data_IF_171441902493
#
_entry.id   IF_171441902493
#
_cell.length_a   1.000
_cell.length_b   1.000
_cell.length_c   1.000
_cell.angle_alpha   90.00
_cell.angle_beta   90.00
_cell.angle_gamma   90.00
#
_symmetry.space_group_name_H-M   'P 1'
#
loop_
_entity.id
_entity.type
_entity.pdbx_description
1 polymer ?
#
# COMPACT_ATOMS: atom_id res chain seq x y z
N UNK A 1 21.03 0.35 -5.63
CA UNK A 1 20.35 0.60 -4.89
C UNK A 1 19.47 1.68 -5.32
N UNK A 2 18.60 1.98 -5.12
CA UNK A 2 17.73 3.28 -5.54
C UNK A 2 17.57 4.60 -4.52
N UNK A 3 17.94 5.06 -4.87
CA UNK A 3 18.06 6.74 -4.37
C UNK A 3 16.88 7.31 -3.72
N UNK A 4 16.65 6.88 -2.15
CA UNK A 4 15.17 7.18 -1.60
C UNK A 4 15.45 8.05 -0.94
N UNK A 5 15.06 9.53 -0.39
CA UNK A 5 14.90 10.18 0.59
C UNK A 5 14.33 9.60 1.56
N UNK A 6 15.26 10.08 2.73
CA UNK A 6 14.82 9.83 4.14
C UNK A 6 13.88 11.31 4.75
N UNK A 7 12.72 10.96 5.24
CA UNK A 7 11.79 11.51 5.70
C UNK A 7 11.81 11.31 7.30
N UNK A 8 12.83 12.13 8.30
CA UNK A 8 12.69 12.19 9.77
C UNK A 8 11.53 12.77 10.59
N UNK A 9 10.57 11.93 10.76
CA UNK A 9 9.56 12.17 11.65
C UNK A 9 9.68 12.72 13.25
N UNK A 10 10.80 12.35 13.55
CA UNK A 10 11.14 13.35 14.90
C UNK A 10 11.14 14.59 15.09
N UNK A 11 11.34 15.07 13.63
CA UNK A 11 11.56 16.81 13.51
C UNK A 11 10.36 17.62 13.35
N UNK A 12 8.88 16.67 13.36
CA UNK A 12 7.68 16.87 13.07
C UNK A 12 7.10 18.12 13.51
N UNK A 13 7.50 17.94 14.84
CA UNK A 13 6.80 18.90 15.91
C UNK A 13 8.03 20.04 16.43
N UNK A 14 8.83 20.14 15.30
CA UNK A 14 9.85 21.12 16.00
C UNK A 14 9.18 22.59 14.86
N UNK A 15 9.80 23.63 15.37
CA UNK A 15 9.15 25.19 15.13
C UNK A 15 9.91 24.69 13.09
N UNK A 16 8.84 25.33 12.49
CA UNK A 16 9.20 24.71 10.88
C UNK A 16 9.81 23.04 10.60
N UNK A 17 9.51 22.92 11.20
CA UNK A 17 9.88 20.95 10.93
C UNK A 17 9.26 21.04 9.91
N UNK A 18 7.57 20.85 9.92
CA UNK A 18 6.33 20.55 8.82
C UNK A 18 7.24 21.18 7.70
N UNK A 19 7.60 21.93 7.47
CA UNK A 19 8.12 22.91 6.26
C UNK A 19 9.04 22.52 5.38
N UNK A 20 10.05 22.08 6.63
CA UNK A 20 11.38 21.80 5.73
C UNK A 20 11.09 19.97 5.37
N UNK A 21 10.46 19.11 6.44
CA UNK A 21 10.03 17.58 5.66
C UNK A 21 9.13 17.78 4.38
N UNK A 22 8.27 18.39 4.20
CA UNK A 22 7.21 18.84 3.10
C UNK A 22 8.78 19.37 2.33
N UNK A 23 9.37 20.43 1.99
CA UNK A 23 10.40 20.29 1.26
C UNK A 23 10.81 19.40 1.00
N UNK A 24 12.02 18.69 1.74
CA UNK A 24 12.30 17.12 1.52
C UNK A 24 11.43 16.01 0.94
N UNK A 25 10.07 15.92 1.57
CA UNK A 25 9.11 14.92 0.81
C UNK A 25 8.55 15.20 -0.80
N UNK A 26 9.02 16.95 -1.32
CA UNK A 26 8.41 17.00 -2.39
C UNK A 26 8.94 16.61 -3.67
N UNK A 27 10.36 16.59 -3.76
CA UNK A 27 11.00 15.92 -4.86
C UNK A 27 11.00 14.08 -5.04
N UNK A 28 10.54 13.13 -3.58
CA UNK A 28 10.63 11.85 -3.14
C UNK A 28 9.26 11.69 -3.93
N UNK A 29 8.06 12.55 -3.95
CA UNK A 29 6.84 12.15 -3.99
C UNK A 29 6.20 12.87 -5.41
N UNK A 30 7.23 13.47 -6.22
CA UNK A 30 7.07 14.18 -7.64
C UNK A 30 7.42 13.46 -8.77
N UNK A 31 8.80 12.99 -8.37
CA UNK A 31 9.70 11.76 -9.34
C UNK A 31 10.00 10.51 -8.89
N UNK A 32 10.15 10.08 -7.63
CA UNK A 32 10.22 8.48 -7.62
C UNK A 32 8.98 7.82 -6.72
N UNK A 33 7.90 9.24 -6.54
CA UNK A 33 6.69 7.45 -5.46
C UNK A 33 6.99 7.22 -4.70
N UNK A 34 8.23 6.79 -4.18
CA UNK A 34 9.00 6.22 -2.89
C UNK A 34 9.88 6.85 -2.16
N UNK A 35 9.81 7.07 -0.81
CA UNK A 35 10.66 7.51 0.16
C UNK A 35 10.69 6.48 1.31
N UNK A 36 11.55 6.73 2.25
CA UNK A 36 11.96 6.03 3.61
C UNK A 36 11.62 6.94 4.61
N UNK A 37 11.30 6.30 5.75
CA UNK A 37 10.38 7.02 6.89
C UNK A 37 10.97 6.67 8.28
N UNK A 38 12.21 7.44 9.21
CA UNK A 38 12.60 7.06 10.44
C UNK A 38 12.49 8.12 11.54
N UNK A 39 12.44 8.03 12.79
CA UNK A 39 11.98 8.95 13.74
C UNK A 39 10.65 8.54 14.55
N UNK A 40 9.92 7.68 13.85
CA UNK A 40 8.22 7.52 13.76
C UNK A 40 7.84 7.13 15.33
N UNK A 41 8.42 6.85 16.27
CA UNK A 41 8.24 6.47 17.74
C UNK A 41 7.68 4.92 17.81
N UNK A 42 7.83 4.16 16.78
CA UNK A 42 7.11 3.09 16.94
C UNK A 42 8.64 2.25 17.34
N UNK A 43 8.83 1.38 18.50
CA UNK A 43 9.51 0.63 18.93
C UNK A 43 9.98 -0.90 17.91
N UNK A 44 11.39 -0.83 17.75
CA UNK A 44 11.68 -2.42 17.25
C UNK A 44 10.85 -3.69 17.79
N UNK A 45 10.77 -3.63 19.28
CA UNK A 45 10.00 -4.80 19.75
C UNK A 45 8.83 -5.29 18.98
N UNK A 46 8.17 -3.73 18.87
CA UNK A 46 6.46 -3.83 18.63
C UNK A 46 6.32 -4.01 17.20
N UNK A 47 7.52 -3.97 16.11
CA UNK A 47 7.24 -3.93 14.82
C UNK A 47 7.36 -5.89 14.94
N UNK A 48 8.74 -6.43 15.67
CA UNK A 48 9.05 -7.52 15.58
C UNK A 48 8.00 -8.75 16.05
N UNK A 49 7.09 -8.10 17.04
CA UNK A 49 6.20 -8.99 17.54
C UNK A 49 5.01 -8.72 16.53
N UNK A 50 4.54 -7.94 15.54
CA UNK A 50 3.59 -8.01 14.55
C UNK A 50 4.38 -9.22 13.57
N UNK A 51 5.33 -8.88 13.08
CA UNK A 51 5.98 -10.13 12.41
C UNK A 51 6.46 -11.24 12.99
N UNK A 52 5.95 -11.57 14.30
CA UNK A 52 6.29 -13.01 14.84
C UNK A 52 4.36 -13.72 14.96
N UNK A 53 3.65 -12.67 15.33
CA UNK A 53 2.06 -12.75 15.04
C UNK A 53 1.95 -13.34 13.76
N UNK A 54 2.49 -12.61 12.48
CA UNK A 54 2.26 -12.65 11.19
C UNK A 54 2.57 -13.78 11.11
N UNK A 55 3.97 -14.15 11.06
CA UNK A 55 4.26 -15.87 10.83
C UNK A 55 3.78 -16.89 11.61
N UNK A 56 3.35 -16.46 12.68
CA UNK A 56 2.56 -17.55 13.52
C UNK A 56 1.41 -17.91 13.06
N UNK A 57 0.36 -16.88 12.46
CA UNK A 57 -0.59 -17.12 11.40
C UNK A 57 -0.13 -17.92 10.14
N UNK A 58 0.73 -17.82 9.58
CA UNK A 58 1.06 -18.41 8.13
C UNK A 58 1.17 -19.88 8.27
N UNK A 59 1.61 -20.29 9.65
CA UNK A 59 2.14 -21.26 10.35
C UNK A 59 0.76 -22.64 10.49
N UNK A 60 -0.10 -21.74 11.12
CA UNK A 60 -1.36 -22.45 10.91
C UNK A 60 -2.11 -23.50 9.95
N UNK A 61 -3.18 -24.29 10.32
CA UNK A 61 -3.56 -25.41 9.43
C UNK A 61 -4.68 -24.39 8.42
N UNK A 62 -4.02 -24.87 6.91
CA UNK A 62 -5.34 -24.29 6.43
C UNK A 62 -6.48 -24.01 6.24
N UNK A 63 -7.12 -24.78 6.71
CA UNK A 63 -8.35 -24.85 7.69
C UNK A 63 -8.57 -23.66 8.40
N UNK A 64 -7.75 -23.46 9.41
CA UNK A 64 -7.70 -22.43 10.14
C UNK A 64 -7.86 -20.47 9.68
N UNK A 65 -6.57 -21.20 8.42
CA UNK A 65 -6.40 -20.08 7.38
C UNK A 65 -7.91 -19.73 6.79
N UNK A 66 -7.99 -20.38 6.13
CA UNK A 66 -9.48 -20.47 5.41
C UNK A 66 -11.00 -19.59 6.41
N UNK A 67 -11.28 -19.83 7.56
CA UNK A 67 -12.13 -19.59 8.36
C UNK A 67 -12.54 -17.90 7.64
N UNK A 68 -12.13 -17.17 7.55
CA UNK A 68 -12.08 -15.97 7.19
C UNK A 68 -11.66 -15.43 6.01
N UNK A 69 -12.19 -16.03 4.80
CA UNK A 69 -11.51 -15.41 3.83
C UNK A 69 -11.69 -14.06 3.01
N UNK A 70 -11.22 -13.40 2.17
CA UNK A 70 -10.98 -12.23 1.57
C UNK A 70 -12.36 -12.51 0.70
N UNK A 71 -13.48 -11.60 0.74
CA UNK A 71 -14.68 -11.39 -0.53
C UNK A 71 -14.36 -10.65 -1.92
N UNK A 72 -13.31 -11.04 -2.51
CA UNK A 72 -12.96 -10.54 -3.71
C UNK A 72 -14.41 -10.09 -5.27
N UNK A 73 -15.68 -10.75 -4.74
CA UNK A 73 -16.68 -10.74 -5.57
C UNK A 73 -17.05 -9.20 -5.48
N UNK A 74 -17.16 -8.61 -3.87
CA UNK A 74 -17.34 -7.59 -3.33
C UNK A 74 -16.36 -6.61 -3.24
N UNK A 75 -14.98 -7.02 -3.58
CA UNK A 75 -13.95 -5.91 -3.67
C UNK A 75 -13.40 -5.94 -2.24
N UNK A 76 -14.32 -6.63 -1.37
CA UNK A 76 -13.66 -6.22 0.32
C UNK A 76 -12.14 -7.19 0.59
N UNK A 77 -11.47 -6.41 1.14
CA UNK A 77 -10.12 -6.90 1.36
C UNK A 77 -9.49 -7.38 2.75
N UNK A 78 -10.75 -7.25 3.73
CA UNK A 78 -10.39 -7.96 5.11
C UNK A 78 -10.30 -9.11 5.12
N UNK A 79 -9.64 -9.91 5.93
CA UNK A 79 -9.53 -11.49 5.61
C UNK A 79 -8.38 -11.99 4.77
N UNK A 80 -8.00 -13.30 5.03
CA UNK A 80 -7.27 -14.14 4.28
C UNK A 80 -6.89 -14.52 2.74
N UNK A 81 -6.40 -14.06 2.14
CA UNK A 81 -5.92 -14.52 0.84
C UNK A 81 -5.14 -15.89 0.86
N UNK A 82 -5.71 -16.59 0.12
CA UNK A 82 -4.90 -18.04 -0.42
C UNK A 82 -3.75 -17.59 -1.48
N UNK A 83 -2.92 -18.22 -1.75
CA UNK A 83 -1.88 -18.29 -2.97
C UNK A 83 -2.53 -19.16 -4.14
N UNK A 84 -4.08 -18.89 -4.59
CA UNK A 84 -4.84 -19.93 -5.21
C UNK A 84 -4.20 -19.37 -6.68
N UNK A 85 -4.12 -18.41 -7.08
CA UNK A 85 -3.80 -17.54 -8.52
C UNK A 85 -3.40 -18.47 -9.27
N UNK A 86 -3.47 -18.45 -10.45
CA UNK A 86 -2.33 -19.19 -11.42
C UNK A 86 -1.78 -18.33 -12.31
N UNK A 87 -0.33 -18.83 -11.88
CA UNK A 87 0.62 -17.60 -12.73
C UNK A 87 0.51 -17.96 -14.62
N UNK A 88 -0.61 -17.04 -15.15
CA UNK A 88 -0.75 -17.12 -16.71
C UNK A 88 -0.85 -18.66 -17.01
N UNK A 89 -0.13 -19.39 -17.57
CA UNK A 89 -0.94 -20.45 -18.21
C UNK A 89 0.82 -20.71 -17.63
N UNK A 90 1.69 -20.91 -17.04
CA UNK A 90 3.27 -21.37 -16.59
C UNK A 90 2.56 -22.78 -15.93
N UNK A 91 1.28 -23.09 -15.56
CA UNK A 91 1.05 -24.23 -14.68
C UNK A 91 1.62 -23.82 -12.77
N UNK A 92 2.08 -22.88 -12.59
CA UNK A 92 2.66 -22.50 -10.95
C UNK A 92 1.70 -21.76 -10.32
N UNK A 93 1.21 -21.78 -9.42
CA UNK A 93 0.60 -20.67 -8.59
C UNK A 93 1.75 -19.32 -8.00
N UNK A 94 1.02 -18.59 -7.87
CA UNK A 94 1.32 -17.26 -7.12
C UNK A 94 2.13 -17.91 -5.91
N UNK A 95 3.04 -17.42 -5.33
CA UNK A 95 3.68 -17.91 -4.01
C UNK A 95 3.32 -17.16 -2.55
N UNK A 96 2.40 -16.39 -3.13
CA UNK A 96 2.25 -15.19 -1.90
C UNK A 96 0.84 -15.73 -1.05
N UNK A 97 0.78 -15.51 -0.10
CA UNK A 97 -0.79 -15.28 1.24
C UNK A 97 -0.51 -13.73 2.00
N UNK A 98 -1.78 -13.58 1.69
CA UNK A 98 -2.06 -12.39 2.55
C UNK A 98 -2.91 -12.53 3.84
N UNK A 99 -2.51 -11.70 4.72
CA UNK A 99 -3.49 -11.79 6.03
C UNK A 99 -4.12 -9.69 5.86
N UNK A 100 -5.64 -9.24 5.97
CA UNK A 100 -5.31 -8.14 5.94
C UNK A 100 -6.61 -7.66 6.88
N UNK A 101 -5.67 -7.25 8.03
CA UNK A 101 -6.74 -7.03 9.53
C UNK A 101 -7.10 -5.49 9.76
N UNK A 102 -8.21 -5.36 9.70
CA UNK A 102 -9.08 -4.08 9.73
C UNK A 102 -8.33 -3.31 10.81
N UNK A 103 -8.72 -1.86 10.65
CA UNK A 103 -8.66 -0.87 11.62
C UNK A 103 -9.81 -1.10 12.48
N UNK A 104 -9.55 -0.85 14.76
CA UNK A 104 -10.52 -0.58 14.83
C UNK A 104 -11.69 0.26 15.03
N UNK A 105 -12.65 0.10 14.43
CA UNK A 105 -14.10 0.93 14.51
C UNK A 105 -14.71 0.32 14.39
N UNK A 106 -15.75 1.27 15.19
CA UNK A 106 -17.39 0.51 15.37
C UNK A 106 -18.03 -0.44 14.07
N UNK A 107 -18.06 0.03 13.06
CA UNK A 107 -18.25 -0.33 11.41
C UNK A 107 -17.89 -1.61 11.37
N UNK A 108 -16.30 -1.89 11.46
CA UNK A 108 -15.95 -3.15 11.44
C UNK A 108 -16.01 -4.63 13.11
N UNK A 109 -16.61 -4.00 13.65
CA UNK A 109 -16.91 -4.76 15.02
C UNK A 109 -17.52 -6.53 14.79
N UNK A 110 -18.18 -6.22 13.34
CA UNK A 110 -18.61 -7.93 13.40
C UNK A 110 -17.91 -8.35 12.34
N UNK A 111 -16.60 -8.19 11.58
CA UNK A 111 -15.67 -8.70 10.93
C UNK A 111 -15.04 -9.56 11.93
N UNK A 112 -15.42 -11.23 11.73
CA UNK A 112 -14.46 -12.37 11.89
C UNK A 112 -12.99 -11.97 11.54
N UNK A 113 -12.62 -12.31 13.28
CA UNK A 113 -11.06 -12.24 13.47
C UNK A 113 -10.50 -13.82 13.56
N UNK A 114 -9.33 -14.57 13.30
CA UNK A 114 -9.11 -15.52 13.55
C UNK A 114 -8.33 -15.60 14.84
N UNK A 115 -8.40 -17.28 15.43
CA UNK A 115 -7.81 -17.01 16.97
C UNK A 115 -6.52 -16.72 17.02
N UNK A 116 -5.77 -16.33 16.37
CA UNK A 116 -4.52 -15.99 16.70
C UNK A 116 -4.53 -14.52 16.81
N UNK A 117 -5.10 -13.63 15.75
CA UNK A 117 -5.43 -12.46 15.99
C UNK A 117 -6.46 -11.56 17.17
N UNK A 118 -7.60 -12.67 17.36
CA UNK A 118 -7.77 -12.22 18.71
C UNK A 118 -7.39 -12.29 19.76
N UNK A 119 -6.45 -13.29 20.26
CA UNK A 119 -5.61 -13.17 21.16
C UNK A 119 -4.47 -12.38 21.58
N UNK A 120 -4.37 -11.26 20.36
CA UNK A 120 -3.38 -10.87 20.47
C UNK A 120 -3.81 -9.16 20.12
N UNK A 121 -5.52 -9.12 20.05
CA UNK A 121 -6.14 -7.88 19.29
C UNK A 121 -5.39 -6.58 20.15
N UNK A 122 -5.23 -6.23 21.36
CA UNK A 122 -4.86 -5.04 22.08
C UNK A 122 -3.40 -4.60 21.82
N UNK A 123 -2.75 -5.82 20.96
CA UNK A 123 -1.65 -5.32 20.63
C UNK A 123 -1.37 -4.70 18.98
N UNK A 124 -2.45 -5.85 18.26
CA UNK A 124 -2.33 -5.11 17.04
C UNK A 124 -3.09 -4.23 16.75
N UNK A 125 -4.25 -3.87 17.52
CA UNK A 125 -5.20 -2.36 17.68
C UNK A 125 -4.16 -1.10 17.88
N UNK A 126 -4.11 -1.16 18.59
CA UNK A 126 -2.98 -0.35 19.23
C UNK A 126 -1.25 -0.34 17.87
N UNK A 127 -0.90 -0.93 17.76
CA UNK A 127 -0.12 -1.12 16.60
C UNK A 127 -0.73 -0.36 15.48
N UNK A 128 -1.48 -0.58 15.16
CA UNK A 128 -2.59 0.36 13.57
C UNK A 128 -2.64 0.89 13.85
N UNK A 129 -3.04 1.82 15.40
CA UNK A 129 -3.03 3.50 15.12
C UNK A 129 -2.42 4.05 15.53
N UNK A 130 -0.89 3.19 16.00
CA UNK A 130 0.41 4.06 16.08
C UNK A 130 0.92 4.48 14.51
N UNK A 131 1.11 3.02 13.17
CA UNK A 131 1.07 3.35 12.34
C UNK A 131 0.31 4.40 11.38
N UNK A 132 -1.07 4.36 11.51
CA UNK A 132 -1.52 5.05 11.23
C UNK A 132 -1.17 6.71 11.51
N UNK A 133 -0.78 6.62 12.43
CA UNK A 133 -0.43 8.25 13.27
C UNK A 133 1.14 8.56 12.60
N UNK A 134 1.71 8.10 11.70
CA UNK A 134 2.92 7.86 10.64
C UNK A 134 2.25 8.35 9.27
N UNK A 135 0.99 7.64 8.91
CA UNK A 135 0.78 8.02 7.48
C UNK A 135 0.02 9.52 7.57
N UNK A 136 -0.38 9.75 9.15
CA UNK A 136 -1.23 11.05 9.11
C UNK A 136 -0.26 11.92 9.28
N UNK A 137 0.80 11.90 9.84
CA UNK A 137 2.03 13.17 9.81
C UNK A 137 2.84 12.94 7.98
N UNK A 138 2.65 11.65 7.47
CA UNK A 138 2.87 12.07 5.97
C UNK A 138 1.74 12.94 5.05
N UNK A 139 0.31 12.17 5.50
CA UNK A 139 -0.87 13.17 4.53
C UNK A 139 -0.66 14.99 4.73
N UNK A 140 -0.35 15.23 6.43
CA UNK A 140 -0.13 16.84 6.65
C UNK A 140 1.20 16.86 5.73
N UNK A 141 2.34 16.61 5.89
CA UNK A 141 3.42 17.03 4.80
C UNK A 141 2.93 17.27 3.48
N UNK A 142 1.77 16.10 2.98
CA UNK A 142 1.59 16.41 1.32
C UNK A 142 0.84 17.34 1.18
N UNK A 143 -0.12 17.81 2.58
CA UNK A 143 -1.39 18.30 2.44
C UNK A 143 -0.18 20.20 2.13
N UNK A 144 0.22 20.18 2.67
CA UNK A 144 1.73 21.23 3.33
C UNK A 144 2.00 21.59 1.62
N UNK A 145 2.65 20.47 0.75
CA UNK A 145 3.15 20.27 -0.42
C UNK A 145 2.19 20.87 -0.92
N UNK A 146 0.87 20.51 -1.23
CA UNK A 146 -0.43 20.76 -1.86
C UNK A 146 -1.06 22.31 -1.65
N UNK A 147 -0.27 22.93 -0.77
CA UNK A 147 -1.24 24.56 -0.27
C UNK A 147 -2.23 23.83 0.36
N UNK A 148 -2.50 23.29 0.52
CA UNK A 148 -4.53 22.89 1.24
C UNK A 148 -4.28 23.17 2.54
N UNK A 149 -5.11 23.04 3.44
CA UNK A 149 -4.98 22.97 5.05
C UNK A 149 -4.33 21.62 5.44
N UNK A 150 -3.44 21.94 6.26
CA UNK A 150 -2.80 20.62 6.89
C UNK A 150 -3.59 19.41 7.02
N UNK A 151 -4.95 19.41 7.81
CA UNK A 151 -5.66 18.54 7.74
C UNK A 151 -6.70 17.60 6.84
N UNK A 152 -6.42 18.67 5.35
CA UNK A 152 -6.97 18.13 4.65
C UNK A 152 -7.51 16.68 4.35
N UNK A 153 -6.24 16.04 4.15
CA UNK A 153 -5.71 14.88 3.60
C UNK A 153 -5.46 13.93 4.53
N UNK A 154 -5.39 14.17 5.65
CA UNK A 154 -5.47 13.70 7.04
C UNK A 154 -7.28 13.06 7.65
N UNK A 155 -8.13 14.30 7.45
CA UNK A 155 -9.41 14.14 7.31
C UNK A 155 -10.01 13.13 6.58
N UNK A 156 -9.59 13.82 5.09
CA UNK A 156 -9.56 12.58 4.04
C UNK A 156 -9.62 11.08 4.38
N UNK A 157 -9.01 11.14 5.58
CA UNK A 157 -8.20 9.43 5.74
C UNK A 157 -8.45 9.16 7.44
N UNK A 158 -9.14 9.85 7.91
CA UNK A 158 -9.44 9.78 9.50
C UNK A 158 -9.55 8.33 9.90
N UNK A 159 -8.86 7.67 10.88
CA UNK A 159 -8.86 6.36 11.81
C UNK A 159 -10.32 6.06 12.14
N UNK A 160 -11.26 6.77 12.81
CA UNK A 160 -12.43 6.69 13.25
C UNK A 160 -13.87 6.59 12.37
N UNK A 161 -13.17 7.07 11.03
CA UNK A 161 -13.91 6.90 9.77
C UNK A 161 -13.96 5.71 9.22
N UNK A 162 -15.45 5.03 8.36
CA UNK A 162 -14.88 4.31 7.58
C UNK A 162 -14.42 4.55 6.48
N UNK A 163 -13.27 3.12 6.11
CA UNK A 163 -12.22 3.34 5.48
C UNK A 163 -11.63 2.01 5.36
N UNK A 164 -11.10 1.24 4.18
CA UNK A 164 -10.78 -0.15 3.99
C UNK A 164 -9.21 0.16 4.51
N UNK A 165 -8.61 0.99 5.02
CA UNK A 165 -7.26 1.02 6.12
C UNK A 165 -6.69 -0.35 6.22
N UNK A 166 -6.12 -0.58 6.52
CA UNK A 166 -5.55 -2.19 6.84
C UNK A 166 -4.23 -2.57 7.03
N UNK A 167 -3.88 -3.40 7.65
CA UNK A 167 -2.71 -3.99 9.15
C UNK A 167 -2.15 -4.99 7.83
N UNK A 168 -1.65 -5.44 6.78
CA UNK A 168 -1.50 -6.23 6.37
C UNK A 168 -0.32 -7.27 6.77
N UNK A 169 -0.12 -8.70 7.54
CA UNK A 169 0.50 -9.59 7.04
C UNK A 169 0.72 -10.32 5.90
N UNK A 170 1.90 -10.63 5.64
CA UNK A 170 2.39 -10.84 3.72
C UNK A 170 3.11 -12.06 4.39
N UNK A 171 3.35 -13.53 3.35
CA UNK A 171 4.53 -14.21 3.46
C UNK A 171 4.88 -14.49 1.67
N UNK A 172 5.83 -14.55 1.36
CA UNK A 172 5.90 -15.09 0.44
C UNK A 172 6.99 -16.98 0.37
N UNK A 173 6.60 -17.53 0.28
CA UNK A 173 6.58 -19.23 0.02
C UNK A 173 7.84 -19.49 -0.54
N UNK A 174 8.57 -20.16 -0.31
CA UNK A 174 9.94 -20.69 -1.27
C UNK A 174 9.58 -21.84 -2.03
N UNK A 175 10.15 -21.20 -3.27
CA UNK A 175 9.80 -22.13 -4.65
C UNK A 175 10.91 -22.95 -4.92
N UNK A 176 11.04 -24.21 -6.03
CA UNK A 176 11.89 -24.60 -6.62
C UNK A 176 12.43 -23.75 -7.38
N UNK A 177 13.96 -24.26 -8.06
CA UNK A 177 14.35 -23.40 -9.08
C UNK A 177 13.60 -23.52 -10.35
N UNK A 178 12.72 -24.44 -10.88
CA UNK A 178 11.79 -25.09 -11.78
C UNK A 178 10.61 -23.82 -11.59
N UNK A 179 9.59 -23.70 -10.76
CA UNK A 179 9.00 -22.86 -10.19
C UNK A 179 8.86 -21.46 -10.38
N UNK A 180 10.71 -21.13 -9.77
CA UNK A 180 11.29 -19.82 -9.99
C UNK A 180 11.34 -19.47 -11.60
N UNK A 181 11.77 -20.10 -12.20
CA UNK A 181 12.18 -19.98 -13.78
C UNK A 181 10.73 -20.25 -14.36
N UNK A 182 9.74 -20.63 -14.28
CA UNK A 182 8.52 -20.98 -14.88
C UNK A 182 7.66 -19.36 -14.30
N UNK A 183 7.56 -18.91 -13.24
CA UNK A 183 7.45 -17.66 -12.81
C UNK A 183 7.76 -16.15 -13.04
N UNK A 184 9.46 -16.69 -13.86
CA UNK A 184 10.20 -15.05 -13.59
C UNK A 184 9.08 -14.53 -15.09
N UNK A 185 8.75 -14.68 -15.78
CA UNK A 185 8.17 -13.66 -16.97
C UNK A 185 7.09 -13.09 -15.84
N UNK A 186 6.79 -13.34 -15.51
CA UNK A 186 5.10 -12.35 -15.14
C UNK A 186 5.31 -11.51 -13.97
N UNK A 187 6.55 -11.91 -12.95
CA UNK A 187 7.17 -11.06 -12.14
C UNK A 187 7.81 -9.75 -12.70
N UNK A 188 7.90 -9.71 -13.54
CA UNK A 188 8.73 -8.55 -14.64
C UNK A 188 8.37 -7.17 -14.63
N UNK A 189 6.98 -7.09 -14.95
CA UNK A 189 6.22 -5.76 -15.09
C UNK A 189 5.85 -5.22 -13.75
N UNK A 190 5.89 -5.56 -12.58
CA UNK A 190 5.44 -5.04 -11.23
C UNK A 190 4.27 -4.82 -11.17
N UNK A 191 3.40 -3.54 -10.27
CA UNK A 191 2.28 -3.29 -9.72
C UNK A 191 2.46 -1.83 -9.73
N UNK A 192 1.53 -0.82 -9.48
CA UNK A 192 1.12 0.18 -8.18
C UNK A 192 0.12 -0.30 -7.34
N UNK A 193 0.11 0.16 -6.23
CA UNK A 193 -0.46 0.25 -4.72
C UNK A 193 -2.54 1.40 -5.54
N UNK A 194 -3.39 0.57 -4.77
CA UNK A 194 -4.55 1.00 -5.00
C UNK A 194 -4.64 2.08 -4.11
N UNK A 195 -4.35 2.27 -3.33
CA UNK A 195 -4.41 3.06 -1.74
C UNK A 195 -4.19 5.07 -1.76
N UNK A 196 -3.70 5.52 -0.88
CA UNK A 196 -3.13 6.81 -1.01
C UNK A 196 -1.63 6.78 -0.61
N UNK A 197 -1.18 5.85 0.69
CA UNK A 197 -0.09 5.61 1.06
C UNK A 197 0.15 4.12 1.25
N UNK A 198 1.54 3.33 1.29
CA UNK A 198 1.77 2.39 1.47
C UNK A 198 2.79 2.30 2.78
N UNK A 199 2.81 1.69 3.83
CA UNK A 199 3.73 1.50 4.64
C UNK A 199 4.50 0.16 4.60
N UNK A 200 5.56 0.01 4.31
CA UNK A 200 6.26 -1.47 4.02
C UNK A 200 7.36 -1.23 5.29
N UNK A 201 7.75 -1.98 5.97
CA UNK A 201 8.25 -2.23 7.32
C UNK A 201 9.45 -2.88 6.74
N UNK A 202 10.23 -3.19 7.28
CA UNK A 202 12.03 -3.42 6.37
C UNK A 202 11.84 -5.37 6.90
N UNK A 203 12.43 -5.93 5.67
CA UNK A 203 12.21 -7.48 5.34
C UNK A 203 13.85 -7.51 5.27
N UNK A 204 13.82 -9.12 5.97
CA UNK A 204 14.92 -9.58 6.01
C UNK A 204 15.76 -10.28 4.53
N UNK A 205 14.73 -10.36 3.73
CA UNK A 205 14.60 -11.23 2.41
C UNK A 205 14.58 -10.14 1.44
N UNK A 206 15.86 -9.71 0.55
CA UNK A 206 15.60 -8.93 -0.82
C UNK A 206 14.94 -9.23 -1.88
N UNK A 207 14.60 -8.16 -2.26
CA UNK A 207 13.16 -8.55 -3.61
C UNK A 207 12.56 -7.50 -4.06
N UNK A 208 12.01 -6.51 -3.25
CA UNK A 208 11.79 -5.36 -3.68
C UNK A 208 12.87 -4.53 -4.44
N UNK A 209 12.10 -3.86 -5.85
CA UNK A 209 12.46 -3.43 -6.85
C UNK A 209 11.96 -2.05 -7.36
N UNK A 210 11.95 -0.79 -7.38
CA UNK A 210 11.27 -0.37 -7.81
C UNK A 210 11.22 0.27 -9.73
N UNK A 211 10.52 0.75 -10.32
CA UNK A 211 11.01 1.39 -11.81
C UNK A 211 10.98 2.60 -11.46
N UNK A 212 12.27 3.31 -12.06
CA UNK A 212 12.27 4.46 -11.69
C UNK A 212 12.03 5.23 -12.69
N UNK A 213 11.81 6.80 -12.96
CA UNK A 213 11.82 7.31 -14.30
C UNK A 213 12.80 7.38 -15.02
N UNK A 214 13.88 7.24 -15.49
CA UNK A 214 14.52 6.75 -16.41
C UNK A 214 14.14 4.77 -17.06
N UNK A 215 13.20 4.23 -16.33
CA UNK A 215 12.52 2.91 -17.04
C UNK A 215 13.32 1.91 -16.53
N UNK A 216 14.70 1.99 -15.63
CA UNK A 216 15.40 0.96 -14.95
C UNK A 216 14.56 0.69 -13.54
N UNK A 217 14.92 -0.55 -13.31
CA UNK A 217 14.96 -1.64 -11.90
C UNK A 217 15.96 -1.39 -10.85
N UNK A 218 15.42 -0.60 -9.89
CA UNK A 218 16.19 -0.36 -8.63
C UNK A 218 15.88 -1.33 -7.70
N UNK A 219 16.75 -1.64 -6.78
CA UNK A 219 16.87 -2.68 -5.53
C UNK A 219 16.38 -1.64 -4.51
N UNK A 220 15.06 -1.73 -3.91
CA UNK A 220 15.01 -1.20 -2.67
C UNK A 220 16.05 -1.67 -1.14
N UNK A 221 16.66 -0.85 -0.75
CA UNK A 221 17.47 -1.10 0.89
C UNK A 221 16.70 -1.26 1.48
N UNK A 222 16.58 -2.47 2.32
CA UNK A 222 16.36 -2.52 3.56
C UNK A 222 16.55 -1.61 4.82
N UNK A 223 15.99 -0.93 5.36
CA UNK A 223 16.80 0.09 6.30
C UNK A 223 16.35 -0.30 7.55
N UNK A 224 17.21 -0.93 8.38
CA UNK A 224 16.84 -0.73 9.60
C UNK A 224 16.02 0.50 10.96
N UNK A 225 15.33 0.32 11.35
CA UNK A 225 14.58 1.19 12.10
C UNK A 225 13.85 2.07 10.75
N UNK A 226 13.94 1.83 9.57
CA UNK A 226 13.08 2.43 8.79
C UNK A 226 11.80 1.81 8.11
N UNK A 227 11.07 2.78 7.61
CA UNK A 227 9.51 2.30 7.18
C UNK A 227 10.18 2.38 5.79
N UNK A 228 9.95 1.81 4.68
CA UNK A 228 9.60 2.41 3.25
C UNK A 228 8.66 2.59 2.70
N UNK A 229 8.45 3.48 2.55
CA UNK A 229 6.63 4.19 2.25
C UNK A 229 6.88 4.86 0.22
N UNK A 230 5.24 4.88 0.25
CA UNK A 230 5.08 4.73 -1.30
C UNK A 230 3.83 5.48 -1.32
N UNK A 231 3.55 6.75 -2.55
CA UNK A 231 2.38 6.60 -2.84
C UNK A 231 1.83 6.30 -3.64
N UNK A 232 0.42 5.67 -3.45
CA UNK A 232 -0.20 5.17 -4.62
C UNK A 232 -1.44 5.61 -5.15
N UNK A 233 -2.50 4.98 -6.27
CA UNK A 233 -3.05 5.21 -7.16
C UNK A 233 -4.09 6.38 -6.74
N UNK A 234 -4.34 6.08 -5.60
CA UNK A 234 -5.66 7.82 -4.96
C UNK A 234 -5.03 8.45 -5.24
N UNK A 235 -3.66 8.91 -4.39
CA UNK A 235 -2.88 10.19 -4.60
C UNK A 235 -2.42 10.45 -5.80
N UNK A 236 -2.30 9.46 -6.80
CA UNK A 236 -1.94 10.20 -7.92
C UNK A 236 -3.07 10.59 -8.95
N UNK A 237 -4.30 9.64 -8.32
CA UNK A 237 -5.52 10.17 -9.10
C UNK A 237 -5.71 11.83 -8.40
N UNK A 238 -6.11 12.26 -7.16
CA UNK A 238 -6.52 13.24 -6.56
C UNK A 238 -5.70 14.28 -7.05
N UNK A 239 -4.57 14.10 -7.29
CA UNK A 239 -3.41 15.17 -7.46
C UNK A 239 -3.58 15.32 -9.33
N UNK A 240 -3.86 14.78 -10.28
CA UNK A 240 -3.75 14.45 -11.60
C UNK A 240 -2.30 14.41 -12.15
N UNK A 241 -1.51 13.55 -11.03
CA UNK A 241 -0.67 13.22 -11.66
C UNK A 241 0.32 13.55 -10.86
N UNK A 242 0.16 14.67 -10.59
CA UNK A 242 1.20 15.30 -9.93
C UNK A 242 2.42 14.66 -8.91
N UNK A 243 1.64 13.55 -7.88
CA UNK A 243 2.16 12.66 -6.99
C UNK A 243 2.15 11.15 -7.99
N UNK A 244 2.98 10.74 -8.01
CA UNK A 244 3.53 9.57 -8.58
C UNK A 244 3.38 8.60 -7.94
N UNK A 245 2.15 7.58 -8.26
CA UNK A 245 2.65 6.03 -8.25
C UNK A 245 3.72 5.26 -8.90
N UNK A 246 4.31 5.04 -8.29
CA UNK A 246 5.45 4.44 -8.96
C UNK A 246 5.39 2.53 -8.79
N UNK A 247 5.73 1.92 -10.26
CA UNK A 247 5.95 0.67 -10.82
C UNK A 247 6.98 0.14 -9.63
N UNK A 248 6.87 -1.36 -8.65
CA UNK A 248 7.29 -2.00 -8.47
C UNK A 248 6.92 -3.22 -8.11
N UNK A 249 7.79 -4.29 -7.70
CA UNK A 249 7.85 -5.38 -7.91
C UNK A 249 8.63 -6.26 -7.03
N UNK A 250 8.18 -7.25 -6.98
CA UNK A 250 9.24 -8.31 -5.74
C UNK A 250 9.94 -9.74 -6.81
N UNK A 251 11.22 -9.39 -6.66
CA UNK A 251 11.64 -10.77 -8.11
C UNK A 251 12.03 -11.72 -7.16
N UNK A 252 12.56 -12.57 -7.58
CA UNK A 252 13.45 -13.59 -6.83
C UNK A 252 14.69 -13.27 -6.23
N UNK A 253 14.59 -14.10 -4.85
CA UNK A 253 15.72 -13.80 -3.92
C UNK A 253 17.08 -13.65 -4.02
N UNK A 254 17.94 -12.82 -3.92
CA UNK A 254 19.71 -13.52 -4.04
C UNK A 254 19.82 -15.17 -3.42
N UNK A 255 20.65 -15.43 -4.88
CA UNK A 255 21.12 -17.46 -3.94
C UNK A 255 20.80 -17.53 -2.49
N UNK A 256 21.56 -16.61 -1.57
CA UNK A 256 21.86 -16.90 -0.12
C UNK A 256 20.54 -16.73 0.57
N UNK A 257 19.75 -16.16 0.12
CA UNK A 257 18.35 -16.21 0.79
C UNK A 257 17.06 -16.87 0.06
N UNK A 258 17.63 -17.52 -0.58
CA UNK A 258 16.11 -18.69 -1.77
C UNK A 258 15.59 -19.38 -0.94
N UNK A 259 15.57 -20.03 -0.52
CA UNK A 259 15.17 -20.88 0.64
C UNK A 259 14.58 -20.29 2.30
N UNK A 260 14.76 -18.79 2.39
CA UNK A 260 14.07 -18.33 3.15
C UNK A 260 12.61 -17.36 2.94
N UNK A 261 11.56 -18.04 3.59
CA UNK A 261 10.67 -17.24 3.42
C UNK A 261 10.50 -15.83 3.48
N UNK A 262 9.87 -15.13 2.60
CA UNK A 262 10.11 -13.83 2.95
C UNK A 262 8.70 -12.89 3.24
N UNK A 263 8.64 -13.16 4.51
CA UNK A 263 7.87 -12.40 5.78
C UNK A 263 7.66 -10.71 5.66
N UNK A 264 6.10 -10.12 5.28
CA UNK A 264 6.35 -8.67 4.83
C UNK A 264 5.10 -8.28 6.34
N UNK A 265 5.48 -6.35 6.41
CA UNK A 265 4.31 -6.18 7.60
C UNK A 265 4.25 -5.19 6.54
N UNK A 266 3.21 -4.58 6.25
CA UNK A 266 2.32 -3.46 5.58
C UNK A 266 1.30 -3.07 6.44
N UNK A 267 1.16 -1.48 5.88
CA UNK A 267 0.03 -0.75 6.37
C UNK A 267 -0.37 -0.25 5.22
N UNK A 268 -1.60 -0.11 4.70
CA UNK A 268 -1.89 0.76 3.54
C UNK A 268 -3.22 1.65 4.23
N UNK A 269 -3.32 2.55 3.82
CA UNK A 269 -3.72 4.01 3.93
C UNK A 269 -4.73 3.67 2.58
N UNK A 270 -6.09 4.24 3.00
CA UNK A 270 -7.29 4.54 1.85
C UNK A 270 -7.66 5.26 2.21
N UNK A 271 -8.44 6.14 1.08
CA UNK A 271 -9.17 7.12 1.47
C UNK A 271 -10.60 6.54 2.33
N UNK A 272 -11.45 7.54 2.93
CA UNK A 272 -12.56 7.19 3.49
C UNK A 272 -13.61 7.20 2.84
N UNK A 273 -14.34 6.69 2.82
CA UNK A 273 -15.94 6.34 2.49
C UNK A 273 -16.55 7.48 2.34
N UNK A 274 -16.36 8.45 2.92
CA UNK A 274 -16.61 9.63 2.51
C UNK A 274 -15.80 10.80 1.41
N UNK A 275 -14.82 10.37 1.13
CA UNK A 275 -13.84 11.35 0.58
C UNK A 275 -14.23 11.03 -1.20
N UNK A 276 -14.62 12.47 -1.87
CA UNK A 276 -15.41 11.85 -2.81
C UNK A 276 -14.09 11.68 -3.64
N UNK A 277 -13.69 10.96 -4.75
CA UNK A 277 -12.78 10.52 -5.72
C UNK A 277 -12.62 11.58 -7.19
N UNK A 278 -12.54 12.66 -6.65
CA UNK A 278 -11.89 13.90 -7.44
C UNK A 278 -10.87 14.99 -7.06
N UNK A 279 -10.29 15.33 -7.93
CA UNK A 279 -9.24 16.09 -7.93
C UNK A 279 -9.25 17.27 -7.33
N UNK A 280 -8.20 17.76 -6.03
CA UNK A 280 -8.22 18.02 -4.98
C UNK A 280 -8.08 19.37 -5.19
N UNK A 281 -8.76 20.66 -4.78
CA UNK A 281 -8.50 22.09 -5.06
C UNK A 281 -7.50 22.59 -4.25
N UNK A 282 -6.50 21.97 -5.20
CA UNK A 282 -5.24 22.77 -4.43
C UNK A 282 -4.40 24.23 -5.08
N UNK A 283 -4.51 24.83 -4.49
CA UNK A 283 -3.79 26.13 -5.00
C UNK A 283 -2.25 25.71 -5.61
N UNK A 284 -1.81 24.84 -5.34
CA UNK A 284 -0.71 24.18 -6.30
C UNK A 284 -1.35 24.24 -7.43
N UNK A 285 -1.74 22.65 -7.50
CA UNK A 285 -1.74 22.25 -8.78
C UNK A 285 -2.47 23.30 -9.66
N UNK A 286 -3.14 24.54 -9.35
CA UNK A 286 -4.29 26.07 -10.34
C UNK A 286 -3.25 26.48 -10.82
N UNK A 287 -2.15 26.62 -9.70
CA UNK A 287 -0.72 27.17 -10.52
C UNK A 287 0.30 26.75 -11.18
N UNK A 288 0.20 25.46 -11.28
CA UNK A 288 0.34 24.07 -12.53
C UNK A 288 -0.67 23.98 -13.71
N UNK A 289 -1.21 24.66 -13.30
CA UNK A 289 -2.66 24.48 -14.44
C UNK A 289 -2.94 22.70 -14.77
N UNK A 290 -2.77 21.53 -13.40
CA UNK A 290 -3.52 20.36 -12.94
C UNK A 290 -4.57 20.45 -12.44
N UNK A 291 -5.16 21.38 -12.25
CA UNK A 291 -6.43 21.54 -12.18
C UNK A 291 -7.62 22.29 -13.05
N UNK A 292 -7.93 21.11 -13.68
CA UNK A 292 -9.01 21.29 -14.64
C UNK A 292 -10.28 22.15 -14.26
N UNK A 293 -10.83 22.66 -15.30
CA UNK A 293 -12.59 23.20 -15.13
C UNK A 293 -13.23 22.08 -14.72
N UNK A 294 -13.58 20.85 -15.69
CA UNK A 294 -14.21 20.01 -14.70
C UNK A 294 -14.00 19.34 -13.38
N UNK A 295 -12.70 19.72 -13.30
CA UNK A 295 -12.32 19.31 -11.56
C UNK A 295 -13.13 20.22 -10.29
N UNK A 296 -13.22 21.52 -10.62
CA UNK A 296 -13.96 22.03 -10.38
C UNK A 296 -15.37 22.46 -10.21
N UNK A 297 -16.17 21.62 -11.19
CA UNK A 297 -17.52 20.93 -10.99
C UNK A 297 -17.66 19.97 -10.08
N UNK A 298 -18.09 21.04 -8.49
CA UNK A 298 -18.82 20.15 -7.70
C UNK A 298 -19.81 19.23 -7.37
N UNK A 299 -20.78 19.38 -9.14
CA UNK A 299 -22.35 19.11 -8.76
C UNK A 299 -22.12 17.69 -9.60
N UNK A 300 -21.27 17.07 -10.36
CA UNK A 300 -21.21 16.09 -10.93
C UNK A 300 -21.03 14.90 -9.96
N UNK A 301 -21.90 13.74 -9.43
CA UNK A 301 -22.04 12.72 -8.24
C UNK A 301 -19.92 11.56 -8.87
N UNK A 302 -19.26 11.89 -7.87
CA UNK A 302 -18.26 10.96 -8.21
C UNK A 302 -18.38 9.80 -6.86
N UNK A 303 -17.28 8.37 -7.62
CA UNK A 303 -17.46 7.69 -6.54
C UNK A 303 -16.74 8.10 -5.18
N UNK A 304 -17.16 7.38 -4.35
CA UNK A 304 -16.48 7.38 -2.52
C UNK A 304 -14.77 6.76 -2.75
N UNK A 305 -13.96 7.21 -1.91
CA UNK A 305 -12.96 6.61 -2.12
C UNK A 305 -13.04 4.98 -1.25
N UNK A 306 -13.94 4.17 -0.94
CA UNK A 306 -14.31 3.22 -0.74
C UNK A 306 -14.54 2.15 -1.80
N UNK A 307 -15.62 2.89 -2.74
CA UNK A 307 -16.03 2.57 -3.88
C UNK A 307 -14.76 2.15 -4.73
N UNK A 308 -14.30 2.87 -5.14
CA UNK A 308 -13.23 2.99 -5.93
C UNK A 308 -11.87 2.37 -5.47
N UNK A 309 -11.54 2.09 -4.17
CA UNK A 309 -11.01 1.32 -3.74
C UNK A 309 -11.07 -0.29 -3.94
N UNK A 310 -12.06 -0.61 -3.55
CA UNK A 310 -13.10 -1.79 -3.41
C UNK A 310 -13.43 -2.26 -5.22
N UNK A 311 -13.46 -1.52 -6.00
CA UNK A 311 -13.72 -1.67 -7.50
C UNK A 311 -12.36 -2.08 -7.89
N UNK A 312 -10.99 -1.56 -7.38
CA UNK A 312 -9.98 -2.18 -7.72
C UNK A 312 -9.57 -3.34 -7.37
N UNK A 313 -9.72 -3.54 -6.10
CA UNK A 313 -9.68 -4.47 -5.48
C UNK A 313 -10.48 -6.04 -6.01
N UNK A 314 -11.65 -5.44 -6.26
CA UNK A 314 -12.46 -6.62 -7.89
C UNK A 314 -11.64 -6.96 -8.85
N UNK A 315 -11.22 -5.49 -9.50
CA UNK A 315 -10.54 -5.87 -10.70
C UNK A 315 -9.22 -7.02 -10.69
N UNK A 316 -8.58 -6.81 -9.75
CA UNK A 316 -7.63 -7.31 -9.76
C UNK A 316 -7.69 -8.46 -9.15
N UNK A 317 -8.14 -8.95 -8.11
CA UNK A 317 -7.94 -10.19 -7.05
C UNK A 317 -9.29 -11.06 -7.13
N UNK A 318 -10.04 -11.07 -8.28
CA UNK A 318 -11.74 -11.80 -8.19
C UNK A 318 -11.33 -12.89 -9.13
N UNK A 319 -10.05 -11.96 -9.93
CA UNK A 319 -9.47 -13.45 -10.95
C UNK A 319 -8.58 -14.46 -10.82
N UNK A 320 -8.78 -16.00 -11.43
CA UNK A 320 -8.66 -16.62 -10.49
C UNK A 320 -6.84 -17.30 -11.20
N UNK A 321 -6.68 -15.89 -12.61
CA UNK A 321 -5.21 -16.06 -13.42
C UNK A 321 -4.51 -14.61 -13.26
N UNK A 322 -3.31 -14.52 -12.92
CA UNK A 322 -2.52 -13.77 -13.44
C UNK A 322 -2.21 -13.24 -14.46
N UNK A 323 -3.09 -12.57 -15.01
CA UNK A 323 -2.58 -12.32 -16.75
C UNK A 323 -1.99 -11.00 -16.81
N UNK A 324 -0.87 -10.87 -18.19
CA UNK A 324 -0.37 -10.15 -18.49
C UNK A 324 -1.53 -8.59 -19.18
N UNK A 325 -1.71 -7.77 -18.33
CA UNK A 325 -2.33 -6.71 -18.55
C UNK A 325 -1.79 -5.44 -19.00
N UNK A 326 -0.01 -5.37 -19.44
CA UNK A 326 0.30 -4.30 -19.79
C UNK A 326 -0.47 -3.21 -21.28
N UNK A 327 -0.54 -2.60 -21.52
CA UNK A 327 -1.06 -1.40 -21.85
C UNK A 327 -3.02 -1.52 -21.80
N UNK A 328 -3.56 -2.32 -21.43
CA UNK A 328 -4.86 -2.09 -20.98
C UNK A 328 -5.13 -1.13 -19.76
N UNK A 329 -6.10 -0.97 -19.55
CA UNK A 329 -6.47 0.28 -18.04
C UNK A 329 -7.43 -0.45 -17.30
N UNK A 330 -8.29 -0.09 -15.96
CA UNK A 330 -9.25 0.18 -15.24
C UNK A 330 -10.17 1.28 -15.34
N UNK A 331 -11.41 1.08 -15.59
CA UNK A 331 -12.55 1.93 -15.67
C UNK A 331 -13.09 1.24 -14.84
N UNK A 332 -13.68 3.06 -13.72
CA UNK A 332 -14.64 2.52 -13.30
C UNK A 332 -15.57 4.19 -13.09
N UNK A 333 -16.63 4.38 -13.23
CA UNK A 333 -17.04 5.80 -13.12
C UNK A 333 -16.44 6.59 -13.92
N UNK A 334 -15.73 6.62 -14.64
CA UNK A 334 -15.09 8.09 -15.35
C UNK A 334 -13.64 7.95 -14.62
N UNK A 335 -13.48 7.13 -14.08
CA UNK A 335 -12.02 7.33 -13.23
C UNK A 335 -11.23 6.05 -14.39
N UNK A 336 -9.80 6.28 -14.86
CA UNK A 336 -8.84 5.38 -15.67
C UNK A 336 -7.88 5.61 -14.91
N UNK A 337 -7.42 4.15 -15.06
CA UNK A 337 -5.91 3.91 -14.12
C UNK A 337 -5.45 2.92 -15.10
N UNK A 338 -3.94 3.18 -15.35
CA UNK A 338 -3.08 2.36 -15.99
C UNK A 338 -2.65 1.10 -15.84
N UNK A 339 -2.98 -0.29 -16.24
CA UNK A 339 -2.83 -1.66 -15.98
C UNK A 339 -1.06 -1.37 -15.99
N UNK A 340 0.17 -1.89 -15.10
CA UNK A 340 0.81 -2.34 -15.25
C UNK A 340 1.35 -3.78 -14.92
N UNK A 341 0.23 -4.33 -14.17
CA UNK A 341 0.71 -5.85 -14.41
C UNK A 341 0.84 -6.81 -15.59
N UNK A 342 2.38 -7.28 -15.67
CA UNK A 342 2.82 -8.24 -16.72
C UNK A 342 2.74 -9.57 -16.10
#
# INVERSE_FOLDING_TARGET
WAPLTTIDLSRFDELGGKQELAKQLYDAITRVGFWVVTGTGIDDERILRQFSIGNAFFKEPLEEKRRFPCNFAEGEYFGYRENERWIGDTGVKENIEMLNIHKDIPAWKYIGRHRLIESNWDEIRAFHRDVWEVARKLLVLIAIILELPEDYLSDAHAYDQVSDDHLRYMIYNVRTEEEWDRAEAYSKGGHTDFGSLTLLFSQHVAGLQIRTPGGEWKYVKPLEGGITCNAADTLTFLTNGFIKSTIHRVVKPPKDQIDIPRLGLLYFSRPGDHTPMRTVPSPLLDRLGLLREEDRDLTEPVPSGTEYVRARVKDVHYKTVLDNREGTSFQFKGLKVQNHYT
#
